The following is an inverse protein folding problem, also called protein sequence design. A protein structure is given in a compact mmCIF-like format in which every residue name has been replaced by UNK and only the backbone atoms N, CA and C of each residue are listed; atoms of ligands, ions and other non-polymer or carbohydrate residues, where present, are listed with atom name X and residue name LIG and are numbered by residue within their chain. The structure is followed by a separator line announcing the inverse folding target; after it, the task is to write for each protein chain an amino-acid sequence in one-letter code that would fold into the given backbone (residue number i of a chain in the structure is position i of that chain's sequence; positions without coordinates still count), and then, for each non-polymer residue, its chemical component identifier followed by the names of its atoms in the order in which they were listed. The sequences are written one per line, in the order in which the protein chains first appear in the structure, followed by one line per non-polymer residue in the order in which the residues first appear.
data_IF_952874409103
#
_entry.id   IF_952874409103
#
_cell.length_a   1.000
_cell.length_b   1.000
_cell.length_c   1.000
_cell.angle_alpha   90.00
_cell.angle_beta   90.00
_cell.angle_gamma   90.00
#
_symmetry.space_group_name_H-M   'P 1'
#
loop_
_entity.id
_entity.type
_entity.pdbx_description
1 polymer ?
#
# COMPACT_ATOMS: atom_id res chain seq x y z
N UNK A 1 29.29 6.97 12.66
CA UNK A 1 28.22 6.46 11.52
C UNK A 1 27.28 5.33 12.83
N UNK A 2 26.18 5.37 12.17
CA UNK A 2 24.84 4.53 12.81
C UNK A 2 25.33 3.01 12.67
N UNK A 3 24.29 2.32 13.54
CA UNK A 3 25.17 0.59 13.83
C UNK A 3 24.09 -0.07 12.66
N UNK A 4 24.46 -0.48 11.97
CA UNK A 4 23.85 -1.81 11.40
C UNK A 4 21.74 -1.75 11.94
N UNK A 5 21.89 -2.08 12.90
CA UNK A 5 20.81 -2.29 13.92
C UNK A 5 20.03 -1.33 14.06
N UNK A 6 20.67 0.11 14.14
CA UNK A 6 19.71 1.25 13.88
C UNK A 6 19.18 1.74 12.70
N UNK A 7 19.98 1.40 11.59
CA UNK A 7 19.84 1.43 10.50
C UNK A 7 18.77 0.66 10.21
N UNK A 8 18.39 -0.29 10.37
CA UNK A 8 17.48 -1.88 9.57
C UNK A 8 16.12 -1.24 10.54
N UNK A 9 16.22 -0.68 12.22
CA UNK A 9 15.40 -0.89 12.94
C UNK A 9 14.65 0.21 12.02
N UNK A 10 15.28 1.82 11.55
CA UNK A 10 14.71 2.76 11.46
C UNK A 10 13.74 2.40 10.32
N UNK A 11 14.59 1.99 9.03
CA UNK A 11 14.34 1.73 7.79
C UNK A 11 12.56 0.59 8.25
N UNK A 12 12.74 -0.38 9.08
CA UNK A 12 11.60 -1.37 9.27
C UNK A 12 10.39 0.06 9.35
N UNK A 13 10.57 0.60 10.90
CA UNK A 13 9.62 1.38 11.51
C UNK A 13 9.12 2.16 10.67
N UNK A 14 9.67 2.68 9.59
CA UNK A 14 9.36 4.00 8.72
C UNK A 14 8.47 3.05 7.41
N UNK A 15 8.74 1.81 7.06
CA UNK A 15 8.23 1.06 6.34
C UNK A 15 6.74 0.10 6.82
N UNK A 16 6.56 0.20 8.17
CA UNK A 16 5.36 -0.17 8.93
C UNK A 16 4.39 0.99 9.19
N UNK A 17 5.11 2.31 9.41
CA UNK A 17 4.48 3.64 9.55
C UNK A 17 3.46 3.73 8.12
N UNK A 18 4.32 3.61 7.10
CA UNK A 18 3.49 3.59 5.42
C UNK A 18 2.61 2.94 5.74
N UNK A 19 2.38 1.44 5.95
CA UNK A 19 1.44 0.80 5.70
C UNK A 19 0.54 0.65 6.77
N UNK A 20 1.03 0.94 8.25
CA UNK A 20 -0.27 1.96 9.08
C UNK A 20 -1.22 2.89 8.83
N UNK A 21 -0.53 3.43 8.30
CA UNK A 21 -1.67 5.05 7.78
C UNK A 21 -2.15 4.58 6.54
N UNK A 22 -1.88 3.49 5.86
CA UNK A 22 -2.70 3.61 4.42
C UNK A 22 -3.55 2.10 4.54
N UNK A 23 -2.98 1.50 5.94
CA UNK A 23 -4.41 0.97 6.47
C UNK A 23 -5.52 1.66 6.76
N UNK A 24 -4.92 2.20 8.07
CA UNK A 24 -6.25 3.46 8.34
C UNK A 24 -6.97 4.54 7.45
N UNK A 25 -6.60 4.41 6.00
CA UNK A 25 -7.43 5.23 5.26
C UNK A 25 -8.34 4.24 4.65
N UNK A 26 -7.56 3.26 3.95
CA UNK A 26 -8.90 1.84 3.56
C UNK A 26 -9.81 1.75 5.10
N UNK A 27 -9.37 2.12 6.00
CA UNK A 27 -10.24 1.60 7.01
C UNK A 27 -11.72 2.51 7.25
N UNK A 28 -11.31 4.06 6.92
CA UNK A 28 -12.62 4.80 6.31
C UNK A 28 -13.06 4.45 5.44
N UNK A 29 -12.62 4.14 4.14
CA UNK A 29 -13.27 3.53 2.88
C UNK A 29 -13.82 2.37 3.56
N UNK A 30 -13.42 1.33 3.39
CA UNK A 30 -14.29 0.61 4.10
C UNK A 30 -15.68 0.21 4.60
N UNK A 31 -15.64 1.71 5.87
CA UNK A 31 -16.55 1.93 6.36
C UNK A 31 -17.60 2.81 5.43
N UNK A 32 -17.42 3.42 4.46
CA UNK A 32 -18.10 4.35 3.32
C UNK A 32 -18.96 3.42 2.93
N UNK A 33 -20.28 3.32 2.87
CA UNK A 33 -21.39 3.20 2.22
C UNK A 33 -21.20 2.90 0.54
N UNK A 34 -21.21 3.99 0.06
CA UNK A 34 -20.55 4.73 -1.31
C UNK A 34 -19.57 3.41 -2.12
N UNK A 35 -19.11 2.61 -1.30
CA UNK A 35 -18.05 1.53 -1.64
C UNK A 35 -18.79 0.15 -1.23
N UNK A 36 -19.47 0.36 -1.05
CA UNK A 36 -21.03 -0.69 -1.12
C UNK A 36 -21.26 -1.22 -2.30
N UNK A 37 -21.95 -0.27 -2.56
CA UNK A 37 -22.43 -0.18 -4.34
C UNK A 37 -21.75 -0.93 -5.37
N UNK A 38 -20.27 -1.02 -5.23
CA UNK A 38 -19.42 -1.50 -5.93
C UNK A 38 -18.68 -2.73 -5.49
N UNK A 39 -19.39 -4.05 -5.52
CA UNK A 39 -18.69 -5.11 -5.06
C UNK A 39 -17.43 -5.27 -5.06
N UNK A 40 -17.08 -4.99 -6.55
CA UNK A 40 -15.43 -5.31 -6.71
C UNK A 40 -14.51 -4.35 -6.16
N UNK A 41 -15.15 -3.31 -6.06
CA UNK A 41 -14.11 -2.87 -5.64
C UNK A 41 -14.35 -2.60 -3.94
N UNK A 42 -15.46 -2.63 -3.59
CA UNK A 42 -15.44 -3.51 -1.99
C UNK A 42 -14.59 -4.55 -1.65
N UNK A 43 -14.43 -5.57 -2.11
CA UNK A 43 -13.59 -6.77 -1.86
C UNK A 43 -12.21 -6.52 -2.33
N UNK A 44 -11.63 -5.73 -3.33
CA UNK A 44 -10.49 -5.23 -3.09
C UNK A 44 -9.84 -4.66 -2.07
N UNK A 45 -10.19 -3.41 -1.47
CA UNK A 45 -10.45 -2.64 -0.24
C UNK A 45 -10.09 -4.02 0.85
N UNK A 46 -10.73 -4.67 0.82
CA UNK A 46 -10.70 -5.72 2.04
C UNK A 46 -9.66 -6.31 1.74
N UNK A 47 -9.42 -7.01 0.87
CA UNK A 47 -7.75 -7.74 0.56
C UNK A 47 -6.61 -7.39 0.30
N UNK A 48 -6.65 -5.86 0.36
CA UNK A 48 -5.66 -5.06 0.47
C UNK A 48 -5.30 -5.08 2.25
N UNK A 49 -6.36 -4.67 2.84
CA UNK A 49 -6.19 -4.60 4.14
C UNK A 49 -5.72 -5.47 4.82
N UNK A 50 -6.15 -6.92 4.67
CA UNK A 50 -5.71 -8.07 4.99
C UNK A 50 -4.15 -8.08 4.65
N UNK A 51 -4.15 -8.16 3.36
CA UNK A 51 -2.30 -8.15 2.99
C UNK A 51 -1.70 -6.95 4.03
N UNK A 52 -1.86 -5.78 3.93
CA UNK A 52 -1.27 -5.28 5.05
C UNK A 52 -0.95 -5.18 6.41
N UNK A 53 -2.08 -5.70 6.99
CA UNK A 53 -2.42 -6.16 8.45
C UNK A 53 -1.44 -7.18 8.42
N UNK A 54 -1.57 -7.95 7.54
CA UNK A 54 -0.37 -9.70 7.55
C UNK A 54 1.48 -9.01 7.55
N UNK A 55 1.44 -8.07 6.80
CA UNK A 55 2.85 -7.28 5.90
C UNK A 55 3.31 -7.00 8.06
N UNK A 56 2.61 -6.00 8.41
CA UNK A 56 2.57 -5.21 9.73
C UNK A 56 2.83 -6.11 10.59
N UNK A 57 2.44 -7.15 10.82
CA UNK A 57 2.54 -8.21 11.74
C UNK A 57 4.01 -9.07 11.48
N UNK A 58 4.66 -9.22 9.95
CA UNK A 58 6.18 -9.75 10.08
C UNK A 58 6.89 -8.58 10.60
N UNK A 59 6.84 -7.61 9.55
CA UNK A 59 7.64 -6.16 10.40
C UNK A 59 7.74 -6.02 11.71
N UNK A 60 6.56 -5.66 12.32
CA UNK A 60 6.56 -5.73 13.93
C UNK A 60 7.48 -6.98 14.64
N UNK A 61 6.89 -8.05 14.10
CA UNK A 61 7.99 -9.40 14.87
C UNK A 61 9.73 -9.27 14.48
N UNK A 62 10.18 -8.62 13.44
CA UNK A 62 11.07 -8.69 12.76
C UNK A 62 11.51 -7.32 13.86
N UNK A 63 11.28 -6.52 14.16
CA UNK A 63 11.31 -5.55 14.50
C UNK A 63 11.89 -5.73 16.37
N UNK A 64 10.65 -6.49 16.97
CA UNK A 64 11.12 -7.15 18.05
C UNK A 64 12.71 -7.92 18.35
N UNK A 65 12.91 -8.70 17.10
CA UNK A 65 13.99 -9.57 17.25
C UNK A 65 15.46 -8.48 16.78
N UNK A 66 14.77 -7.46 16.40
CA UNK A 66 15.81 -6.71 16.70
C UNK A 66 16.17 -6.49 17.89
N UNK A 67 15.51 -6.20 18.56
CA UNK A 67 15.62 -5.37 20.27
C UNK A 67 16.18 -6.51 21.30
N UNK A 68 16.03 -7.53 21.05
CA UNK A 68 16.57 -9.32 21.86
C UNK A 68 18.27 -9.50 21.52
N UNK A 69 18.71 -8.53 22.76
CA UNK A 69 20.13 -8.09 22.59
C UNK A 69 20.97 -7.14 22.73
N UNK A 70 20.81 -6.04 22.78
CA UNK A 70 21.15 -4.17 22.52
C UNK A 70 20.71 -3.65 23.54
N UNK A 71 21.60 -2.22 24.35
CA UNK A 71 21.15 -1.50 25.31
C UNK A 71 19.72 -0.58 24.67
N UNK A 72 18.50 -1.08 25.18
CA UNK A 72 17.51 -0.30 25.18
C UNK A 72 17.34 1.57 24.85
N UNK A 73 18.32 1.72 25.16
CA UNK A 73 18.41 3.54 25.20
C UNK A 73 18.92 3.95 23.64
N UNK A 74 19.43 2.94 22.93
CA UNK A 74 19.97 3.52 21.37
C UNK A 74 18.46 3.03 20.27
N UNK A 75 18.01 2.26 20.39
CA UNK A 75 16.76 1.21 20.00
C UNK A 75 15.49 2.62 20.52
N UNK A 76 15.59 2.74 21.47
CA UNK A 76 14.17 3.61 22.04
C UNK A 76 14.16 4.76 21.38
N UNK A 77 15.82 5.48 20.52
CA UNK A 77 15.59 6.75 20.26
C UNK A 77 15.37 6.57 18.31
N UNK A 78 15.50 5.47 17.95
CA UNK A 78 15.48 5.41 16.93
C UNK A 78 13.65 5.01 16.36
N UNK A 79 12.97 4.17 17.31
CA UNK A 79 11.81 3.83 17.42
C UNK A 79 10.62 5.29 17.49
N UNK A 80 11.37 6.24 17.80
CA UNK A 80 10.04 7.32 18.11
C UNK A 80 10.31 8.41 17.51
N UNK A 81 11.31 8.23 16.48
CA UNK A 81 11.42 9.40 14.75
C UNK A 81 11.04 8.05 13.63
N UNK A 82 9.26 7.85 13.83
CA UNK A 82 8.99 8.11 11.95
C UNK A 82 9.27 9.22 11.17
N UNK A 83 10.07 8.77 10.46
CA UNK A 83 10.91 9.63 9.36
C UNK A 83 9.40 10.38 8.46
N UNK A 84 9.18 11.61 8.28
CA UNK A 84 8.22 12.24 7.24
C UNK A 84 7.91 11.83 6.05
N UNK A 85 7.80 10.78 5.80
CA UNK A 85 7.50 9.80 4.55
C UNK A 85 5.64 9.58 4.89
N UNK A 86 5.59 9.39 6.14
CA UNK A 86 3.72 9.65 6.39
C UNK A 86 3.32 10.68 6.17
N UNK A 87 4.13 12.03 6.26
CA UNK A 87 3.77 12.76 5.79
C UNK A 87 3.06 13.73 4.41
N UNK A 88 4.12 12.61 3.86
CA UNK A 88 3.10 12.84 2.10
C UNK A 88 2.04 12.22 2.22
N UNK A 89 1.76 11.10 2.30
CA UNK A 89 0.38 10.36 2.64
C UNK A 89 -0.80 10.79 3.33
N UNK A 90 -0.38 11.81 4.08
CA UNK A 90 -1.65 12.80 4.57
C UNK A 90 -2.86 13.52 3.26
N UNK A 91 -2.26 13.73 2.72
CA UNK A 91 -3.20 14.39 1.01
C UNK A 91 -4.01 13.22 0.62
N UNK A 92 -3.75 11.97 0.49
CA UNK A 92 -4.43 10.94 0.23
C UNK A 92 -6.01 10.78 0.77
N UNK A 93 -5.82 11.30 2.05
CA UNK A 93 -6.92 11.47 2.90
C UNK A 93 -7.95 11.91 2.66
N UNK A 94 -8.99 11.61 1.88
CA UNK A 94 -10.45 12.61 1.31
C UNK A 94 -11.09 11.73 1.57
N UNK A 95 -12.00 12.00 2.72
CA UNK A 95 -13.22 11.59 3.35
C UNK A 95 -14.31 11.63 2.35
N UNK A 96 -14.25 12.55 2.16
CA UNK A 96 -15.87 13.30 0.67
C UNK A 96 -15.49 13.00 -0.47
N UNK A 97 -14.15 12.33 -0.87
CA UNK A 97 -13.73 11.68 -2.50
C UNK A 97 -14.70 10.64 -3.39
N UNK A 98 -15.17 10.97 -4.50
CA UNK A 98 -16.09 9.64 -5.09
C UNK A 98 -15.28 8.29 -4.81
N UNK A 99 -15.64 7.08 -5.36
CA UNK A 99 -15.20 6.19 -4.91
C UNK A 99 -14.14 5.99 -6.34
N UNK A 100 -14.56 6.38 -7.02
CA UNK A 100 -12.94 5.79 -8.50
C UNK A 100 -11.99 7.05 -7.95
N UNK A 101 -12.12 7.76 -7.34
CA UNK A 101 -10.65 8.69 -7.03
C UNK A 101 -10.35 8.20 -5.63
N UNK A 102 -10.96 7.89 -4.65
CA UNK A 102 -10.40 6.63 -3.51
C UNK A 102 -9.56 5.70 -4.69
N UNK A 103 -10.22 5.03 -5.08
CA UNK A 103 -9.15 3.68 -5.70
C UNK A 103 -8.83 4.35 -6.22
N UNK A 104 -8.23 5.42 -7.66
CA UNK A 104 -6.97 6.05 -7.76
C UNK A 104 -5.87 6.43 -7.00
N UNK A 105 -6.21 6.89 -5.73
CA UNK A 105 -5.43 7.60 -4.55
C UNK A 105 -4.77 5.84 -3.69
N UNK A 106 -5.90 4.93 -4.17
CA UNK A 106 -5.61 3.49 -3.24
C UNK A 106 -4.19 3.26 -3.91
N UNK A 107 -4.68 3.35 -5.38
CA UNK A 107 -3.61 2.59 -6.51
C UNK A 107 -2.08 3.15 -6.31
N UNK A 108 -2.00 4.36 -6.32
CA UNK A 108 -0.79 5.38 -6.16
C UNK A 108 -0.14 4.78 -4.94
N UNK A 109 -1.00 4.66 -3.43
CA UNK A 109 -0.99 4.59 -2.35
C UNK A 109 -0.05 3.07 -2.53
N UNK A 110 -0.79 2.00 -2.80
CA UNK A 110 0.16 0.65 -3.23
C UNK A 110 1.24 0.49 -3.97
N UNK A 111 1.37 1.47 -4.97
CA UNK A 111 3.00 1.73 -5.43
C UNK A 111 4.33 2.35 -4.79
N UNK A 112 3.36 3.30 -4.01
CA UNK A 112 4.28 3.75 -3.12
C UNK A 112 4.73 2.58 -1.87
N UNK A 113 3.59 1.96 -1.04
CA UNK A 113 4.19 0.68 -0.90
C UNK A 113 5.80 0.15 -1.11
N UNK A 114 5.01 -0.05 -2.47
CA UNK A 114 5.90 -0.93 -3.46
C UNK A 114 7.24 -0.94 -3.31
N UNK A 115 7.57 0.63 -3.98
CA UNK A 115 8.77 1.10 -3.96
C UNK A 115 9.29 1.54 -2.82
N UNK A 116 8.39 1.54 -1.76
CA UNK A 116 9.49 1.71 -0.62
C UNK A 116 9.93 0.46 0.31
N UNK A 117 8.95 -0.78 -0.27
CA UNK A 117 9.84 -2.14 -0.04
C UNK A 117 10.47 -2.46 -0.66
N UNK A 118 10.64 -1.87 -2.05
CA UNK A 118 12.18 -2.26 -2.95
C UNK A 118 13.46 -1.16 -2.24
N UNK A 119 13.26 -0.34 -1.44
CA UNK A 119 14.00 0.36 -0.91
C UNK A 119 14.43 -0.08 0.51
N UNK A 120 13.49 -0.91 1.32
CA UNK A 120 14.03 -1.66 2.28
C UNK A 120 14.83 -2.75 1.88
N UNK A 121 13.98 -3.66 0.79
CA UNK A 121 14.88 -4.87 0.15
C UNK A 121 16.58 -4.63 0.03
N UNK A 122 16.56 -3.22 -0.76
CA UNK A 122 18.21 -2.60 -1.20
C UNK A 122 18.87 -2.37 -0.09
N UNK A 123 18.02 -1.89 1.12
CA UNK A 123 18.44 -1.75 2.20
C UNK A 123 19.65 -3.26 3.14
N UNK A 124 18.55 -4.14 3.04
CA UNK A 124 18.11 -5.46 3.94
C UNK A 124 19.79 -6.14 3.67
N UNK A 125 19.52 -6.04 1.64
CA UNK A 125 20.68 -6.97 1.34
C UNK A 125 22.45 -6.15 1.54
N UNK A 126 22.13 -4.84 1.85
CA UNK A 126 23.71 -4.28 1.21
C UNK A 126 23.83 -3.90 2.81
N UNK A 127 23.28 -4.39 3.99
CA UNK A 127 23.70 -5.03 5.36
C UNK A 127 23.32 -5.92 5.71
N UNK A 128 23.54 -7.28 4.83
CA UNK A 128 23.58 -8.71 5.00
C UNK A 128 22.52 -9.09 5.75
N UNK A 129 21.60 -8.66 5.58
CA UNK A 129 20.46 -9.46 6.60
C UNK A 129 19.32 -9.77 5.53
N UNK A 130 19.57 -11.05 5.58
CA UNK A 130 18.88 -11.89 4.56
C UNK A 130 16.86 -12.24 5.16
N UNK A 131 16.81 -12.14 6.45
CA UNK A 131 15.89 -12.05 6.75
C UNK A 131 14.77 -11.22 6.81
N UNK A 132 15.25 -9.81 6.78
CA UNK A 132 14.84 -8.64 6.47
C UNK A 132 14.56 -8.53 4.83
N UNK A 133 14.99 -8.89 4.34
CA UNK A 133 15.26 -9.13 2.45
C UNK A 133 14.43 -9.71 2.31
N UNK A 134 14.48 -11.24 2.56
CA UNK A 134 13.05 -11.87 2.25
C UNK A 134 11.50 -11.41 2.52
N UNK A 135 11.39 -10.84 3.87
CA UNK A 135 10.07 -10.10 4.40
C UNK A 135 9.69 -9.37 3.34
N UNK A 136 10.96 -8.04 3.00
CA UNK A 136 10.61 -7.34 1.97
C UNK A 136 9.90 -7.83 0.50
N UNK A 137 10.65 -8.64 -0.04
CA UNK A 137 10.41 -9.30 -0.89
C UNK A 137 8.99 -9.99 -1.34
N UNK A 138 8.87 -10.42 -0.25
CA UNK A 138 7.49 -11.67 0.02
C UNK A 138 6.27 -10.39 0.08
N UNK A 139 6.54 -9.86 1.00
CA UNK A 139 5.25 -8.02 0.72
C UNK A 139 5.51 -7.76 -0.60
N UNK A 140 6.00 -6.98 -1.82
CA UNK A 140 5.95 -6.28 -2.83
C UNK A 140 5.37 -7.57 -3.53
N UNK A 141 5.96 -9.03 -3.41
CA UNK A 141 5.09 -9.94 -4.00
C UNK A 141 3.47 -10.25 -3.76
N UNK A 142 3.39 -10.16 -3.01
CA UNK A 142 1.56 -9.99 -2.02
C UNK A 142 1.24 -9.04 -2.52
N UNK A 143 1.56 -7.47 -2.76
CA UNK A 143 0.87 -6.45 -3.52
C UNK A 143 0.81 -6.43 -4.86
N UNK A 144 1.88 -6.53 -5.75
CA UNK A 144 1.86 -6.64 -7.03
C UNK A 144 0.66 -7.15 -7.55
N UNK A 145 -0.60 -8.56 -7.50
CA UNK A 145 -1.14 -8.81 -8.11
C UNK A 145 -2.00 -8.12 -7.59
N UNK A 146 -2.85 -7.74 -6.65
CA UNK A 146 -3.52 -6.63 -5.97
C UNK A 146 -3.47 -5.27 -6.55
N UNK A 147 -2.33 -4.66 -7.21
CA UNK A 147 -2.17 -3.24 -8.02
C UNK A 147 -2.89 -3.60 -9.28
N UNK A 148 -2.14 -4.91 -9.95
CA UNK A 148 -2.60 -5.26 -11.30
C UNK A 148 -4.25 -5.36 -11.51
N UNK A 149 -4.92 -5.91 -10.40
CA UNK A 149 -6.34 -6.20 -10.31
C UNK A 149 -7.04 -4.70 -10.21
N UNK A 150 -6.60 -3.93 -8.89
CA UNK A 150 -6.61 -2.64 -8.89
C UNK A 150 -7.02 -1.68 -10.27
N UNK A 151 -5.44 -2.28 -11.38
CA UNK A 151 -5.89 -1.12 -12.50
C UNK A 151 -6.82 -1.83 -13.37
N UNK A 152 -7.63 -2.86 -13.43
CA UNK A 152 -8.51 -3.34 -14.07
C UNK A 152 -10.25 -2.97 -13.72
N UNK A 153 -9.97 -3.22 -12.46
CA UNK A 153 -11.22 -2.36 -11.89
C UNK A 153 -11.48 -1.08 -11.88
N UNK A 154 -10.69 -0.58 -12.19
CA UNK A 154 -10.49 1.10 -11.94
C UNK A 154 -11.63 1.47 -13.26
N UNK A 155 -11.16 1.13 -14.08
CA UNK A 155 -12.20 2.00 -15.56
C UNK A 155 -13.29 1.28 -15.71
N UNK A 156 -13.74 0.31 -14.85
CA UNK A 156 -15.26 -0.09 -14.76
C UNK A 156 -15.87 0.43 -13.43
N UNK A 157 -14.96 0.91 -12.49
CA UNK A 157 -15.91 2.14 -11.27
C UNK A 157 -15.84 3.48 -11.79
N UNK A 158 -14.87 3.94 -12.79
CA UNK A 158 -15.34 5.56 -13.34
C UNK A 158 -16.77 5.37 -14.32
N UNK A 159 -16.47 4.16 -14.93
CA UNK A 159 -17.60 4.55 -16.08
C UNK A 159 -19.07 4.07 -15.06
N UNK A 160 -19.21 3.11 -14.14
CA UNK A 160 -20.14 3.13 -13.88
C UNK A 160 -20.65 3.84 -12.50
N UNK A 161 -19.78 4.68 -11.82
CA UNK A 161 -20.12 6.13 -11.55
C UNK A 161 -20.47 7.15 -12.17
N UNK A 162 -19.95 7.04 -12.97
CA UNK A 162 -20.48 8.68 -13.82
C UNK A 162 -21.84 8.27 -14.72
N UNK A 163 -22.35 6.89 -15.09
CA UNK A 163 -23.41 6.50 -15.32
C UNK A 163 -24.39 7.01 -14.39
N UNK A 164 -24.29 6.73 -13.12
CA UNK A 164 -25.49 6.40 -11.67
C UNK A 164 -25.43 8.40 -11.88
N UNK A 165 -24.10 9.30 -12.18
CA UNK A 165 -24.56 10.68 -11.79
C UNK A 165 -25.21 11.44 -13.47
N UNK A 166 -25.25 10.35 -14.10
CA UNK A 166 -26.16 10.53 -15.25
C UNK A 166 -25.08 11.94 -16.50
N UNK A 167 -23.52 11.30 -16.17
CA UNK A 167 -22.65 11.93 -17.19
C UNK A 167 -21.90 10.79 -17.95
N UNK A 168 -22.51 9.61 -17.76
CA UNK A 168 -21.74 8.41 -18.72
C UNK A 168 -23.05 7.62 -19.39
N UNK A 169 -23.46 8.22 -20.84
CA UNK A 169 -24.90 7.30 -21.11
C UNK A 169 -24.21 6.12 -21.96
N UNK A 170 -23.02 5.39 -22.11
CA UNK A 170 -22.57 4.68 -22.35
C UNK A 170 -22.09 3.19 -21.76
N UNK A 171 -22.56 2.55 -20.93
CA UNK A 171 -21.65 1.46 -20.34
C UNK A 171 -21.40 0.34 -20.97
N UNK A 172 -21.27 -0.09 -22.16
CA UNK A 172 -21.08 -1.08 -22.90
C UNK A 172 -19.49 -1.03 -23.64
N UNK A 173 -18.84 0.11 -23.19
CA UNK A 173 -17.47 0.42 -23.71
C UNK A 173 -16.41 -0.02 -22.25
N UNK A 174 -17.29 -0.67 -20.97
CA UNK A 174 -16.60 -0.82 -20.11
C UNK A 174 -15.73 -2.19 -20.24
N UNK A 175 -15.43 -3.19 -21.10
CA UNK A 175 -14.69 -4.42 -21.46
C UNK A 175 -13.43 -3.60 -22.39
N UNK A 176 -13.83 -2.77 -23.69
CA UNK A 176 -12.68 -1.91 -24.43
C UNK A 176 -11.85 -0.85 -23.37
N UNK A 177 -12.52 -0.22 -22.21
CA UNK A 177 -11.67 0.24 -21.48
C UNK A 177 -10.84 -0.32 -20.98
N UNK A 178 -11.09 -1.33 -20.61
CA UNK A 178 -10.25 -2.31 -19.54
C UNK A 178 -9.23 -2.98 -20.89
N UNK A 179 -9.51 -3.30 -21.85
CA UNK A 179 -8.89 -3.97 -22.79
C UNK A 179 -7.55 -2.68 -22.83
N UNK A 180 -7.86 -1.65 -24.06
CA UNK A 180 -7.35 -0.43 -23.95
C UNK A 180 -6.00 -0.27 -22.95
N UNK A 181 -6.51 -0.03 -22.17
CA UNK A 181 -5.79 0.33 -20.71
C UNK A 181 -4.58 -0.51 -20.14
N UNK A 182 -5.20 -1.92 -20.29
CA UNK A 182 -4.37 -2.69 -20.18
C UNK A 182 -3.37 -3.09 -21.21
N UNK A 183 -3.57 -2.55 -22.86
CA UNK A 183 -2.65 -3.00 -23.43
C UNK A 183 -1.32 -1.93 -23.23
N UNK A 184 -2.03 -0.67 -22.72
CA UNK A 184 -0.29 0.18 -22.52
C UNK A 184 0.47 -0.14 -21.89
N UNK A 185 0.34 -1.10 -21.06
CA UNK A 185 1.72 -1.90 -19.58
C UNK A 185 1.92 -3.20 -20.76
N UNK A 186 1.55 -3.41 -21.58
CA UNK A 186 2.27 -4.83 -22.44
C UNK A 186 3.47 -3.95 -23.43
N UNK A 187 5.00 -4.72 -23.14
CA UNK A 187 5.71 -4.05 -24.30
C UNK A 187 5.15 -4.73 -25.25
N UNK A 188 5.60 -4.20 -26.38
CA UNK A 188 5.30 -4.14 -27.77
C UNK A 188 6.16 -4.97 -28.47
#
# INVERSE_FOLDING_TARGET
MKNKVEILHKYTSDMVGIEKHFLEILGYQASDNRLKNYKEASDMVVRVQETLKMHIRMLDHYMESLDVGKAESSLKKAATKISGMATGFYNLMRQEDTVMRNLRDDYVAMHMVVISYTMLYSTALAHHDDTLADIALKNMRDLTPLIFEMSRIIPAIVIKELSWEGKAPDVSVIEKAISDTQAAWRLT
#
